data_IF_160830977254
#
_entry.id   IF_160830977254
#
_cell.length_a   1.000
_cell.length_b   1.000
_cell.length_c   1.000
_cell.angle_alpha   90.00
_cell.angle_beta   90.00
_cell.angle_gamma   90.00
#
_symmetry.space_group_name_H-M   'P 1'
#
loop_
_entity.id
_entity.type
_entity.pdbx_description
1 polymer ?
#
# COMPACT_ATOMS: atom_id res chain seq x y z
N UNK A 1 18.51 -20.11 14.93
CA UNK A 1 18.90 -18.76 14.79
C UNK A 1 17.76 -18.22 15.28
N UNK A 2 17.34 -17.55 16.76
CA UNK A 2 16.51 -16.45 17.23
C UNK A 2 16.45 -15.60 16.10
N UNK A 3 15.13 -15.56 15.07
CA UNK A 3 15.13 -14.44 14.62
C UNK A 3 14.46 -13.08 14.97
N UNK A 4 15.71 -12.07 15.11
CA UNK A 4 14.93 -10.76 15.59
C UNK A 4 13.61 -10.35 15.30
N UNK A 5 12.79 -9.59 16.33
CA UNK A 5 11.52 -9.29 16.22
C UNK A 5 11.78 -8.46 15.04
N UNK A 6 10.55 -8.37 14.01
CA UNK A 6 10.82 -7.32 12.68
C UNK A 6 10.23 -6.18 13.51
N UNK A 7 9.16 -6.06 13.80
CA UNK A 7 8.49 -4.74 14.72
C UNK A 7 9.64 -4.21 15.75
N UNK A 8 10.01 -3.20 16.38
CA UNK A 8 10.77 -2.84 17.46
C UNK A 8 10.27 -1.41 18.10
N UNK A 9 10.43 -0.96 19.48
CA UNK A 9 9.93 0.28 20.09
C UNK A 9 10.32 1.45 19.26
N UNK A 10 9.38 2.10 19.09
CA UNK A 10 9.30 3.16 18.04
C UNK A 10 9.18 4.30 19.55
N UNK A 11 10.55 5.14 20.06
CA UNK A 11 10.31 6.16 21.46
C UNK A 11 9.67 6.56 21.39
N UNK A 12 9.21 6.54 23.00
CA UNK A 12 8.46 7.74 23.45
C UNK A 12 6.84 7.31 22.21
N UNK A 13 6.67 6.46 21.76
CA UNK A 13 5.26 6.38 20.82
C UNK A 13 4.64 4.84 21.19
N UNK A 14 5.14 3.70 20.43
CA UNK A 14 4.38 2.56 20.95
C UNK A 14 5.23 1.60 21.13
N UNK A 15 5.31 0.40 21.96
CA UNK A 15 6.46 -0.49 22.53
C UNK A 15 6.04 -1.74 20.97
N UNK A 16 7.14 -2.25 20.87
CA UNK A 16 7.13 -3.71 19.73
C UNK A 16 5.80 -4.80 20.43
N UNK A 17 5.87 -4.57 21.31
CA UNK A 17 4.80 -5.35 22.24
C UNK A 17 3.23 -5.21 21.68
N UNK A 18 2.76 -3.59 22.00
CA UNK A 18 1.82 -3.79 21.39
C UNK A 18 1.78 -3.61 19.87
N UNK A 19 3.11 -3.09 19.03
CA UNK A 19 2.54 -3.43 17.48
C UNK A 19 2.48 -4.71 17.41
N UNK A 20 2.96 -6.11 17.94
CA UNK A 20 2.79 -7.42 18.45
C UNK A 20 1.30 -7.65 18.27
N UNK A 21 1.14 -7.08 19.52
CA UNK A 21 -0.87 -7.22 19.94
C UNK A 21 -1.69 -6.72 18.45
N UNK A 22 -0.59 -5.70 18.04
CA UNK A 22 -2.18 -5.27 17.09
C UNK A 22 -1.94 -5.90 15.70
N UNK A 23 -0.92 -6.93 14.89
CA UNK A 23 -0.67 -8.02 14.40
C UNK A 23 -1.42 -9.04 14.82
N UNK A 24 -1.26 -9.75 15.96
CA UNK A 24 -2.66 -10.47 16.48
C UNK A 24 -4.42 -10.15 15.99
N UNK A 25 -4.12 -8.98 16.64
CA UNK A 25 -5.61 -8.63 16.19
C UNK A 25 -6.19 -8.49 14.33
N UNK A 26 -4.92 -7.92 13.65
CA UNK A 26 -5.01 -8.41 12.47
C UNK A 26 -5.61 -9.81 11.92
N UNK A 27 -4.68 -10.75 12.75
CA UNK A 27 -4.53 -12.13 12.07
C UNK A 27 -6.44 -12.49 12.80
N UNK A 28 -6.22 -12.49 14.00
CA UNK A 28 -7.77 -12.66 14.73
C UNK A 28 -9.36 -12.68 13.35
N UNK A 29 -9.06 -11.74 12.39
CA UNK A 29 -9.99 -11.42 11.53
C UNK A 29 -9.96 -12.38 10.52
N UNK A 30 -8.83 -12.69 9.99
CA UNK A 30 -8.30 -13.81 8.81
C UNK A 30 -9.14 -14.91 8.78
N UNK A 31 -10.18 -15.35 7.68
CA UNK A 31 -11.14 -16.36 7.46
C UNK A 31 -10.33 -17.00 7.79
N UNK A 32 -11.27 -18.10 7.88
CA UNK A 32 -10.58 -19.60 7.24
C UNK A 32 -9.71 -20.12 5.99
N UNK A 33 -10.48 -19.53 4.75
CA UNK A 33 -9.96 -19.69 3.33
C UNK A 33 -8.53 -18.50 3.18
N UNK A 34 -8.37 -18.01 4.31
CA UNK A 34 -7.25 -17.27 4.03
C UNK A 34 -7.81 -15.29 3.41
N UNK A 35 -8.66 -15.05 3.20
CA UNK A 35 -9.58 -13.80 3.23
C UNK A 35 -8.72 -13.17 4.87
N UNK A 36 -8.69 -11.81 4.28
CA UNK A 36 -8.17 -10.64 5.40
C UNK A 36 -9.37 -9.80 4.74
N UNK A 37 -10.80 -9.91 5.46
CA UNK A 37 -11.48 -8.41 5.71
C UNK A 37 -10.94 -7.55 6.15
N UNK A 38 -11.88 -6.40 5.72
CA UNK A 38 -11.64 -4.95 6.36
C UNK A 38 -12.10 -4.99 7.68
N UNK A 39 -12.98 -5.78 8.15
CA UNK A 39 -13.27 -5.36 9.36
C UNK A 39 -14.05 -7.30 9.55
N UNK A 40 -14.78 -7.50 10.36
CA UNK A 40 -15.56 -8.64 10.91
C UNK A 40 -16.95 -8.88 9.62
N UNK A 41 -17.58 -9.51 9.29
CA UNK A 41 -18.10 -9.66 8.14
C UNK A 41 -18.18 -8.50 6.65
N UNK A 42 -17.27 -8.03 6.93
CA UNK A 42 -17.11 -6.75 5.85
C UNK A 42 -16.66 -7.58 4.40
N UNK A 43 -15.97 -6.94 3.22
CA UNK A 43 -15.90 -7.39 2.18
C UNK A 43 -14.19 -6.99 2.76
N UNK A 44 -13.59 -7.57 1.68
CA UNK A 44 -11.94 -8.17 1.23
C UNK A 44 -12.04 -6.91 -0.01
N UNK A 45 -10.99 -6.00 -0.52
CA UNK A 45 -10.17 -6.11 -1.84
C UNK A 45 -8.74 -6.19 -1.73
N UNK A 46 -8.51 -6.34 -3.29
CA UNK A 46 -6.91 -7.55 -2.82
C UNK A 46 -5.59 -6.41 -2.66
N UNK A 47 -6.53 -4.85 -2.74
CA UNK A 47 -5.06 -3.83 -2.19
C UNK A 47 -4.70 -4.50 -0.26
N UNK A 48 -5.93 -3.63 0.15
CA UNK A 48 -5.80 -3.93 1.75
C UNK A 48 -5.99 -5.34 1.96
N UNK A 49 -6.24 -6.12 1.78
CA UNK A 49 -6.23 -7.17 1.61
C UNK A 49 -4.59 -7.90 1.83
N UNK A 50 -4.00 -7.57 0.70
CA UNK A 50 -2.42 -7.69 0.75
C UNK A 50 -1.70 -6.63 2.10
N UNK A 51 -2.41 -6.12 2.33
CA UNK A 51 -1.43 -5.06 3.32
C UNK A 51 -1.78 -5.58 4.35
N UNK A 52 -2.87 -5.97 4.85
CA UNK A 52 -3.15 -7.21 5.80
C UNK A 52 -2.02 -8.46 5.96
N UNK A 53 -2.08 -8.73 4.72
CA UNK A 53 -0.55 -10.09 4.94
C UNK A 53 0.81 -9.43 4.86
N UNK A 54 1.00 -8.73 4.79
CA UNK A 54 2.04 -7.49 5.09
C UNK A 54 2.19 -7.29 6.42
N UNK A 55 1.48 -6.75 7.18
CA UNK A 55 1.21 -6.36 8.52
C UNK A 55 1.34 -8.30 9.15
N UNK A 56 0.75 -9.01 9.30
CA UNK A 56 0.57 -10.79 9.37
C UNK A 56 2.46 -10.90 9.48
N UNK A 57 3.08 -10.76 8.44
CA UNK A 57 4.35 -10.95 8.27
C UNK A 57 5.53 -10.45 9.03
N UNK A 58 5.36 -9.07 9.43
CA UNK A 58 5.73 -7.90 10.47
C UNK A 58 5.41 -8.69 11.74
N UNK A 59 4.49 -9.05 11.95
CA UNK A 59 4.09 -10.01 13.02
C UNK A 59 4.60 -11.55 13.08
N UNK A 60 5.46 -11.73 12.40
CA UNK A 60 5.90 -13.59 12.00
C UNK A 60 4.91 -14.36 11.97
N UNK A 61 3.56 -14.01 11.58
CA UNK A 61 2.76 -15.10 11.12
C UNK A 61 2.93 -15.39 9.69
N UNK A 62 3.70 -15.84 9.76
CA UNK A 62 4.13 -16.36 7.79
C UNK A 62 3.15 -17.54 7.33
N UNK A 63 2.36 -18.64 8.52
CA UNK A 63 1.23 -19.22 8.08
C UNK A 63 0.26 -18.27 7.38
N UNK A 64 -0.46 -17.14 8.12
CA UNK A 64 -1.69 -16.52 8.22
C UNK A 64 -1.32 -15.60 6.45
N UNK A 65 -0.10 -15.48 6.79
CA UNK A 65 0.35 -14.68 5.36
C UNK A 65 0.42 -15.37 4.11
N UNK A 66 0.90 -16.43 4.22
CA UNK A 66 0.95 -17.78 3.14
C UNK A 66 -0.49 -18.17 2.98
N UNK A 67 -1.53 -18.39 3.56
CA UNK A 67 -2.83 -18.83 3.78
C UNK A 67 -3.83 -17.80 2.68
N UNK A 68 -3.68 -16.26 3.32
CA UNK A 68 -3.57 -15.33 2.21
C UNK A 68 -2.91 -15.58 0.79
N UNK A 69 -1.91 -15.47 0.68
CA UNK A 69 -1.94 -15.93 -0.80
C UNK A 69 -2.08 -16.93 -1.73
N UNK A 70 -2.24 -18.11 -1.10
CA UNK A 70 -3.48 -19.12 -1.38
C UNK A 70 -4.46 -18.39 -1.80
N UNK A 71 -4.96 -17.67 -0.52
CA UNK A 71 -6.72 -17.20 -1.02
C UNK A 71 -6.80 -16.68 -2.80
N UNK A 72 -5.58 -15.54 -2.74
CA UNK A 72 -5.24 -14.76 -3.64
C UNK A 72 -5.22 -15.71 -4.75
N UNK A 73 -4.34 -16.60 -5.09
CA UNK A 73 -4.44 -17.71 -6.50
C UNK A 73 -5.67 -18.35 -6.77
N UNK A 74 -6.11 -18.54 -5.76
CA UNK A 74 -7.18 -19.32 -5.91
C UNK A 74 -8.84 -18.61 -6.51
N UNK A 75 -8.56 -17.68 -6.70
CA UNK A 75 -9.77 -16.32 -7.23
C UNK A 75 -9.19 -15.51 -8.01
N UNK A 76 -8.46 -15.40 -8.48
CA UNK A 76 -7.17 -14.71 -9.88
C UNK A 76 -8.20 -15.46 -11.05
N UNK A 77 -8.27 -14.64 -11.63
CA UNK A 77 -9.47 -14.67 -13.20
C UNK A 77 -8.28 -15.17 -14.03
N UNK A 78 -8.60 -15.47 -14.83
CA UNK A 78 -8.00 -16.40 -16.16
C UNK A 78 -7.11 -15.14 -16.65
N UNK A 79 -7.71 -14.02 -16.99
CA UNK A 79 -6.93 -12.85 -17.55
C UNK A 79 -6.29 -12.11 -16.68
N UNK A 80 -5.75 -12.41 -15.33
CA UNK A 80 -4.70 -12.17 -14.31
C UNK A 80 -5.59 -11.44 -13.66
N UNK A 81 -6.52 -10.62 -13.33
CA UNK A 81 -6.85 -9.72 -12.95
C UNK A 81 -7.83 -10.39 -11.46
N UNK A 82 -8.50 -9.59 -10.67
CA UNK A 82 -9.38 -9.39 -9.22
C UNK A 82 -10.42 -8.90 -9.61
N UNK A 83 -11.23 -9.16 -8.71
CA UNK A 83 -12.65 -8.00 -8.63
C UNK A 83 -12.73 -7.34 -8.04
N UNK A 84 -13.32 -5.91 -7.32
CA UNK A 84 -13.07 -5.21 -6.49
C UNK A 84 -13.39 -5.65 -5.16
N UNK A 85 -13.96 -5.84 -4.78
CA UNK A 85 -14.56 -6.52 -3.68
C UNK A 85 -15.29 -8.31 -3.55
N UNK A 86 -14.77 -8.87 -2.52
CA UNK A 86 -15.51 -10.16 -2.09
C UNK A 86 -16.02 -9.83 -0.65
N UNK A 87 -17.20 -10.48 -0.73
CA UNK A 87 -17.75 -11.22 0.50
C UNK A 87 -17.23 -12.46 1.01
N UNK A 88 -17.58 -12.86 1.81
CA UNK A 88 -17.28 -14.68 2.03
C UNK A 88 -18.38 -15.57 1.41
N UNK A 89 -19.40 -14.75 0.73
CA UNK A 89 -20.31 -15.48 0.25
C UNK A 89 -19.77 -15.33 -1.48
N UNK A 90 -19.24 -14.60 -2.20
CA UNK A 90 -18.93 -13.89 -3.28
C UNK A 90 -18.55 -12.92 -3.60
N UNK A 91 -18.57 -12.37 -5.08
CA UNK A 91 -18.12 -11.26 -5.56
C UNK A 91 -19.52 -10.27 -5.04
N UNK A 92 -18.31 -9.00 -4.52
CA UNK A 92 -19.54 -7.87 -4.25
C UNK A 92 -19.63 -7.16 -5.52
N UNK A 93 -18.57 -6.36 -5.61
CA UNK A 93 -18.37 -5.66 -6.99
C UNK A 93 -17.40 -6.28 -7.94
N UNK A 94 -17.73 -6.52 -9.35
CA UNK A 94 -17.05 -7.13 -10.46
C UNK A 94 -16.10 -6.35 -10.96
N UNK A 95 -16.45 -4.77 -10.71
CA UNK A 95 -15.19 -4.18 -11.15
C UNK A 95 -13.63 -4.56 -11.39
N UNK A 96 -12.67 -4.04 -12.27
CA UNK A 96 -11.17 -4.63 -12.25
C UNK A 96 -10.56 -3.41 -12.03
N UNK A 97 -9.99 -3.43 -10.38
CA UNK A 97 -9.19 -1.58 -10.33
C UNK A 97 -7.74 -2.16 -10.54
N UNK A 98 -7.18 -1.73 -11.68
CA UNK A 98 -5.66 -1.93 -11.94
C UNK A 98 -4.79 -1.54 -10.94
N UNK A 99 -4.95 -0.33 -9.77
CA UNK A 99 -3.77 -0.70 -8.89
C UNK A 99 -4.39 -2.18 -8.22
N UNK A 100 -5.17 -2.13 -7.50
CA UNK A 100 -5.38 -3.14 -6.46
C UNK A 100 -4.98 -4.76 -6.87
N UNK A 101 -4.95 -4.81 -8.69
CA UNK A 101 -4.17 -5.73 -9.47
C UNK A 101 -2.87 -5.64 -9.08
N UNK A 102 -2.45 -4.38 -9.08
CA UNK A 102 -0.82 -4.32 -9.07
C UNK A 102 -0.36 -4.74 -7.87
N UNK A 103 -0.89 -4.17 -6.68
CA UNK A 103 -0.44 -4.55 -5.20
C UNK A 103 0.16 -5.27 -4.62
N UNK A 104 -0.53 -6.76 -5.64
CA UNK A 104 -0.72 -8.20 -5.18
C UNK A 104 1.01 -8.66 -5.35
N UNK A 105 2.02 -7.81 -6.26
CA UNK A 105 3.17 -7.75 -6.72
C UNK A 105 4.35 -6.92 -5.06
N UNK A 106 3.77 -6.12 -4.97
CA UNK A 106 4.39 -5.22 -4.04
C UNK A 106 4.13 -6.15 -2.16
N UNK A 107 3.26 -6.93 -2.43
CA UNK A 107 3.17 -8.03 -1.21
C UNK A 107 4.15 -9.34 -1.37
N UNK A 108 4.16 -9.62 -2.44
CA UNK A 108 4.97 -10.84 -3.04
C UNK A 108 6.55 -10.92 -2.37
N UNK A 109 6.89 -9.09 -3.17
CA UNK A 109 8.21 -8.97 -2.82
C UNK A 109 8.67 -8.59 -1.65
N UNK A 110 7.38 -8.29 -0.75
CA UNK A 110 7.58 -8.04 0.60
C UNK A 110 7.48 -9.12 1.49
N UNK A 111 6.88 -10.38 0.93
CA UNK A 111 7.29 -11.73 1.62
C UNK A 111 8.82 -12.29 1.01
N UNK A 112 9.10 -11.94 0.00
CA UNK A 112 10.60 -12.27 -0.74
C UNK A 112 11.52 -11.87 0.36
N UNK A 113 11.44 -10.29 0.76
CA UNK A 113 12.99 -9.39 1.66
C UNK A 113 12.12 -9.99 3.21
N UNK A 114 11.02 -10.33 3.81
CA UNK A 114 10.88 -10.95 4.91
C UNK A 114 11.37 -12.47 5.09
N UNK A 115 11.52 -13.63 3.81
CA UNK A 115 11.90 -14.50 4.51
C UNK A 115 12.76 -15.57 3.22
N UNK A 116 13.12 -14.57 2.32
CA UNK A 116 13.80 -15.63 1.35
C UNK A 116 13.86 -16.85 0.94
N UNK A 117 12.46 -17.26 0.78
CA UNK A 117 12.04 -18.33 0.24
C UNK A 117 11.55 -18.07 -1.26
N UNK A 118 13.21 -18.62 -1.66
CA UNK A 118 12.76 -18.80 -3.01
C UNK A 118 11.88 -19.98 -4.10
N UNK A 119 11.33 -20.83 -2.83
CA UNK A 119 9.95 -21.65 -3.30
C UNK A 119 9.17 -21.53 -3.73
N UNK A 120 8.68 -20.26 -2.44
CA UNK A 120 7.47 -19.57 -2.33
C UNK A 120 7.58 -18.70 -3.17
N UNK A 121 8.62 -18.21 -3.82
CA UNK A 121 8.58 -16.72 -4.92
C UNK A 121 8.35 -17.17 -6.18
N UNK A 122 9.27 -18.63 -6.40
CA UNK A 122 8.67 -19.19 -7.96
C UNK A 122 6.80 -20.11 -7.79
N UNK A 123 6.60 -20.39 -6.41
CA UNK A 123 5.31 -20.41 -6.29
C UNK A 123 4.07 -19.49 -6.59
N UNK A 124 4.35 -18.14 -6.21
CA UNK A 124 3.87 -16.77 -6.46
C UNK A 124 4.14 -16.53 -7.85
N UNK A 125 5.09 -16.60 -8.99
CA UNK A 125 5.43 -16.05 -9.80
C UNK A 125 4.90 -15.77 -10.61
N UNK A 126 3.60 -17.23 -11.44
CA UNK A 126 2.51 -17.03 -11.80
C UNK A 126 1.34 -15.90 -11.95
N UNK A 127 0.88 -15.70 -10.66
CA UNK A 127 0.09 -14.69 -9.86
C UNK A 127 0.66 -13.55 -10.14
N UNK A 128 1.82 -13.06 -10.45
CA UNK A 128 2.63 -11.68 -10.33
C UNK A 128 2.23 -11.52 -11.65
N UNK A 129 2.85 -12.80 -12.30
CA UNK A 129 2.95 -12.26 -13.77
C UNK A 129 1.90 -12.12 -14.73
N UNK A 130 1.24 -12.57 -14.32
CA UNK A 130 -0.64 -12.61 -15.14
C UNK A 130 -1.45 -11.33 -14.48
N UNK A 131 -0.98 -10.70 -13.10
CA UNK A 131 -1.50 -9.70 -12.88
C UNK A 131 -0.63 -8.33 -13.30
N UNK A 132 0.46 -8.61 -13.59
CA UNK A 132 1.40 -7.17 -14.06
C UNK A 132 1.07 -7.21 -15.96
N UNK A 133 1.30 -8.35 -16.35
CA UNK A 133 0.19 -7.92 -17.95
C UNK A 133 -0.68 -7.78 -18.37
N UNK A 134 -1.71 -8.07 -17.08
CA UNK A 134 -3.24 -7.53 -17.37
C UNK A 134 -3.40 -5.80 -16.86
N UNK A 135 -2.47 -5.32 -16.04
CA UNK A 135 -2.14 -3.89 -15.81
C UNK A 135 -1.37 -3.17 -16.92
N UNK A 136 -0.43 -3.73 -17.54
CA UNK A 136 0.40 -3.13 -18.42
C UNK A 136 -0.57 -2.85 -20.04
N UNK A 137 -1.36 -3.62 -20.05
CA UNK A 137 -2.80 -3.97 -21.25
C UNK A 137 -3.02 -2.83 -21.26
N UNK A 138 -3.58 -1.85 -19.91
CA UNK A 138 -4.51 -1.07 -20.12
C UNK A 138 -3.62 0.37 -19.84
N UNK A 139 -2.28 0.23 -20.01
CA UNK A 139 -1.04 1.60 -20.39
C UNK A 139 -1.75 1.88 -21.92
N UNK A 140 -1.59 3.33 -21.02
CA UNK A 140 -2.31 4.16 -23.16
C UNK A 140 -0.55 4.87 -23.50
N UNK A 141 -0.41 4.79 -24.42
CA UNK A 141 0.46 5.40 -25.55
C UNK A 141 0.85 6.36 -25.24
N UNK A 142 -0.02 7.37 -24.32
CA UNK A 142 1.19 8.80 -23.30
C UNK A 142 1.73 8.19 -22.41
N UNK A 143 1.66 6.95 -21.88
CA UNK A 143 2.09 6.36 -20.22
C UNK A 143 1.25 5.93 -19.00
N UNK A 144 0.27 6.74 -18.91
CA UNK A 144 -0.76 6.66 -17.70
C UNK A 144 -1.35 5.23 -17.86
N UNK A 145 -1.91 4.47 -16.81
CA UNK A 145 -2.87 3.30 -16.85
C UNK A 145 -3.95 3.77 -16.82
N UNK A 146 -4.58 3.36 -17.59
CA UNK A 146 -6.31 3.84 -16.77
C UNK A 146 -6.37 3.04 -15.42
N UNK A 147 -7.53 3.51 -14.78
CA UNK A 147 -7.50 3.34 -13.46
C UNK A 147 -8.20 1.98 -13.33
N UNK A 148 -9.58 1.51 -14.10
CA UNK A 148 -10.22 0.26 -13.90
C UNK A 148 -10.63 0.00 -15.63
N UNK A 149 -11.19 -1.62 -15.31
CA UNK A 149 -11.98 -2.18 -16.37
C UNK A 149 -13.14 -2.92 -15.92
N UNK A 150 -14.15 -2.90 -16.56
CA UNK A 150 -15.65 -3.56 -16.22
C UNK A 150 -15.06 -5.11 -16.52
N UNK A 151 -15.84 -5.65 -15.91
CA UNK A 151 -15.63 -7.16 -16.13
C UNK A 151 -16.21 -7.87 -17.33
N UNK A 152 -17.07 -7.28 -18.06
CA UNK A 152 -17.43 -7.12 -19.73
C UNK A 152 -15.97 -6.84 -20.77
N UNK A 153 -14.69 -6.28 -20.10
CA UNK A 153 -13.83 -6.27 -20.60
C UNK A 153 -13.72 -4.39 -21.20
N UNK A 154 -14.55 -3.51 -20.78
CA UNK A 154 -14.67 -2.02 -21.02
C UNK A 154 -13.79 -1.43 -20.00
N UNK A 155 -12.78 -0.73 -20.81
CA UNK A 155 -12.34 0.08 -19.79
C UNK A 155 -13.03 1.55 -19.55
N UNK A 156 -12.67 1.88 -18.44
CA UNK A 156 -12.40 3.24 -17.70
C UNK A 156 -11.91 4.21 -18.63
N UNK A 157 -12.46 5.46 -19.07
CA UNK A 157 -11.53 6.27 -19.73
C UNK A 157 -10.57 7.42 -19.38
N UNK A 158 -10.27 7.01 -17.77
CA UNK A 158 -9.34 7.97 -17.06
C UNK A 158 -8.42 7.20 -16.11
N UNK A 159 -7.42 7.97 -15.66
CA UNK A 159 -6.22 7.53 -15.03
C UNK A 159 -6.45 8.35 -13.91
N UNK A 160 -5.96 7.48 -12.67
CA UNK A 160 -5.42 8.32 -11.15
C UNK A 160 -4.88 8.51 -10.86
N UNK A 161 -4.07 9.70 -10.10
CA UNK A 161 -2.42 9.71 -9.88
C UNK A 161 -2.10 9.24 -9.15
N UNK A 162 -3.06 9.40 -8.07
CA UNK A 162 -3.02 7.83 -6.54
C UNK A 162 -2.51 6.58 -7.34
N UNK A 163 -3.65 6.24 -7.80
CA UNK A 163 -3.44 4.55 -8.61
C UNK A 163 -2.36 4.51 -9.00
N UNK A 164 -1.70 5.18 -10.21
CA UNK A 164 -0.93 5.19 -11.38
C UNK A 164 0.50 5.40 -10.66
N UNK A 165 0.77 5.76 -9.19
CA UNK A 165 1.72 6.17 -8.19
C UNK A 165 1.83 4.59 -7.90
N UNK A 166 0.78 4.18 -7.35
CA UNK A 166 0.74 2.66 -6.43
C UNK A 166 1.70 1.64 -7.57
N UNK A 167 1.01 1.98 -8.81
CA UNK A 167 1.11 0.97 -9.74
C UNK A 167 2.42 0.85 -9.87
N UNK A 168 3.29 2.12 -10.09
CA UNK A 168 4.37 2.66 -10.77
C UNK A 168 5.19 1.91 -9.92
N UNK A 169 5.20 1.93 -8.48
CA UNK A 169 5.69 1.17 -7.50
C UNK A 169 5.53 -0.34 -7.46
N UNK A 170 4.54 -0.83 -7.78
CA UNK A 170 4.09 -2.45 -7.90
C UNK A 170 4.87 -3.03 -8.80
N UNK A 171 5.12 -2.46 -10.11
CA UNK A 171 5.58 -2.92 -11.46
C UNK A 171 7.28 -2.64 -10.83
N UNK A 172 7.56 -1.90 -10.12
CA UNK A 172 9.25 -2.04 -9.41
C UNK A 172 9.26 -3.16 -8.87
N UNK A 173 8.47 -3.88 -7.92
CA UNK A 173 8.10 -5.24 -7.36
C UNK A 173 8.25 -6.29 -8.33
N UNK A 174 7.06 -5.80 -9.31
CA UNK A 174 7.00 -6.87 -10.31
C UNK A 174 8.29 -7.31 -10.78
N UNK A 175 8.95 -6.34 -11.12
CA UNK A 175 10.47 -6.50 -12.28
C UNK A 175 11.88 -6.88 -11.24
N UNK A 176 12.03 -7.03 -9.71
CA UNK A 176 12.79 -7.47 -8.96
C UNK A 176 11.58 -8.79 -8.74
N UNK A 177 10.83 -8.89 -8.27
CA UNK A 177 10.59 -10.63 -8.99
C UNK A 177 11.14 -11.13 -9.87
N UNK A 178 10.80 -10.82 -11.00
CA UNK A 178 11.44 -11.34 -12.45
C UNK A 178 12.73 -11.55 -12.68
N UNK A 179 13.68 -10.04 -12.11
CA UNK A 179 15.28 -10.91 -12.23
C UNK A 179 15.46 -11.28 -11.02
N UNK A 180 15.19 -11.38 -9.92
CA UNK A 180 15.40 -12.62 -8.71
C UNK A 180 15.38 -14.06 -9.14
N UNK A 181 14.23 -13.94 -10.01
CA UNK A 181 13.55 -15.17 -10.81
C UNK A 181 14.90 -15.33 -12.19
N UNK A 182 15.47 -14.63 -12.17
CA UNK A 182 15.92 -14.78 -13.80
C UNK A 182 15.24 -14.49 -14.69
N UNK A 183 13.83 -13.64 -15.10
CA UNK A 183 13.13 -13.99 -16.01
C UNK A 183 13.14 -12.36 -16.89
N UNK A 184 13.76 -12.35 -17.97
CA UNK A 184 13.78 -10.58 -18.73
C UNK A 184 12.71 -10.45 -19.39
N UNK A 185 12.13 -9.01 -18.40
CA UNK A 185 10.95 -8.79 -19.06
C UNK A 185 11.19 -6.94 -19.52
N UNK A 186 11.68 -7.11 -20.57
CA UNK A 186 11.68 -5.74 -21.71
C UNK A 186 10.35 -4.76 -21.78
N UNK A 187 9.89 -5.35 -21.78
CA UNK A 187 8.30 -4.91 -21.94
C UNK A 187 7.76 -4.01 -20.82
N UNK A 188 8.00 -4.89 -19.71
CA UNK A 188 7.90 -3.99 -18.48
C UNK A 188 8.37 -3.01 -17.82
N UNK A 189 9.92 -3.01 -18.40
CA UNK A 189 10.58 -1.97 -18.36
C UNK A 189 10.35 -0.90 -19.06
N UNK A 190 10.05 -0.85 -20.45
CA UNK A 190 9.32 -0.06 -20.66
C UNK A 190 8.29 0.47 -20.42
N UNK A 191 7.24 0.01 -20.06
CA UNK A 191 6.12 0.50 -19.40
C UNK A 191 6.22 1.12 -17.93
N UNK A 192 7.21 0.24 -17.10
CA UNK A 192 7.47 1.15 -16.29
C UNK A 192 7.90 2.54 -16.27
N UNK A 193 8.97 2.66 -17.42
CA UNK A 193 9.74 4.18 -17.40
C UNK A 193 8.72 5.06 -17.89
N UNK A 194 7.90 4.43 -19.27
CA UNK A 194 6.42 5.31 -19.24
C UNK A 194 5.52 6.25 -18.57
N UNK A 195 5.27 5.54 -17.63
CA UNK A 195 4.08 5.20 -16.57
C UNK A 195 5.20 6.56 -15.50
N UNK A 196 6.22 5.82 -15.25
CA UNK A 196 7.10 7.12 -14.50
C UNK A 196 7.23 8.56 -14.67
N UNK A 197 7.68 8.66 -16.33
CA UNK A 197 7.86 9.80 -16.92
C UNK A 197 6.16 10.91 -16.92
N UNK A 198 5.40 10.21 -16.92
CA UNK A 198 4.26 10.33 -16.86
C UNK A 198 3.84 10.90 -16.11
N UNK A 199 4.08 10.17 -14.82
CA UNK A 199 3.47 11.01 -13.44
C UNK A 199 4.66 11.93 -12.77
N UNK A 200 5.58 12.14 -13.34
CA UNK A 200 6.59 13.24 -12.94
C UNK A 200 6.54 14.25 -13.89
N UNK A 201 6.08 14.21 -15.21
CA UNK A 201 6.20 15.73 -16.08
C UNK A 201 4.65 15.92 -16.68
N UNK A 202 3.61 15.09 -16.29
CA UNK A 202 2.31 15.17 -17.13
C UNK A 202 0.94 15.20 -16.21
N UNK A 203 1.49 15.82 -15.17
CA UNK A 203 -0.12 16.12 -14.38
C UNK A 203 -1.77 16.22 -15.14
N UNK A 204 -2.02 16.35 -16.60
CA UNK A 204 -2.76 16.54 -16.78
C UNK A 204 -3.47 15.21 -17.61
N UNK A 205 -2.55 14.15 -17.27
CA UNK A 205 -2.95 12.81 -17.90
C UNK A 205 -3.83 11.95 -16.71
N UNK A 206 -3.86 12.65 -15.95
CA UNK A 206 -4.89 11.97 -14.54
C UNK A 206 -6.06 12.75 -14.14
N UNK A 207 -6.87 12.13 -13.75
CA UNK A 207 -8.33 12.67 -13.44
C UNK A 207 -7.76 14.02 -11.89
N UNK A 208 -8.94 15.06 -12.46
CA UNK A 208 -8.18 16.00 -11.21
C UNK A 208 -8.72 15.27 -9.71
N UNK A 209 -8.40 15.12 -8.82
CA UNK A 209 -8.64 14.70 -7.27
C UNK A 209 -7.74 15.25 -6.21
N UNK A 210 -7.71 16.56 -6.64
CA UNK A 210 -6.66 17.55 -5.94
C UNK A 210 -7.63 17.67 -3.94
N UNK A 211 -8.62 17.13 -4.11
CA UNK A 211 -9.47 16.92 -2.57
C UNK A 211 -8.70 16.31 -2.18
N UNK A 212 -8.48 15.20 -2.08
CA UNK A 212 -7.98 13.90 -2.01
C UNK A 212 -6.50 14.08 -1.56
N UNK A 213 -6.26 13.80 0.16
CA UNK A 213 -4.50 13.85 0.18
C UNK A 213 -3.62 12.56 -0.20
N UNK A 214 -4.40 11.71 -0.74
CA UNK A 214 -3.68 10.23 -1.56
C UNK A 214 -2.92 10.74 -3.23
N UNK A 215 -3.59 11.64 -3.77
CA UNK A 215 -2.99 12.36 -4.71
C UNK A 215 -1.90 13.16 -4.50
N UNK A 216 -1.72 13.57 -3.44
CA UNK A 216 -0.81 14.96 -2.95
C UNK A 216 0.30 14.08 -2.56
N UNK A 217 0.43 12.87 -1.94
CA UNK A 217 1.69 12.49 -1.10
C UNK A 217 1.93 10.86 -1.96
N UNK A 218 0.91 10.31 -2.36
CA UNK A 218 1.29 9.14 -3.20
C UNK A 218 2.74 8.96 -3.95
N UNK A 219 2.66 10.19 -4.93
CA UNK A 219 4.07 10.12 -5.79
C UNK A 219 5.45 10.25 -5.14
N UNK A 220 5.45 11.25 -4.21
CA UNK A 220 6.58 10.73 -2.95
C UNK A 220 6.34 9.21 -2.35
N UNK A 221 5.84 8.88 -1.68
CA UNK A 221 5.63 7.94 -0.73
C UNK A 221 6.34 6.31 -2.21
N UNK A 222 5.99 6.59 -3.41
CA UNK A 222 5.69 5.56 -4.22
C UNK A 222 7.35 5.71 -4.89
N UNK A 223 8.26 6.56 -4.57
CA UNK A 223 9.00 6.95 -4.69
C UNK A 223 9.30 7.58 -6.07
N UNK A 224 8.23 8.20 -7.24
CA UNK A 224 8.23 9.22 -8.25
C UNK A 224 8.87 10.45 -7.89
N UNK A 225 8.43 11.03 -7.52
CA UNK A 225 8.45 12.60 -6.92
C UNK A 225 9.31 12.60 -5.52
N UNK A 226 10.90 12.63 -5.90
CA UNK A 226 11.92 12.48 -4.90
C UNK A 226 12.74 13.69 -4.27
N UNK A 227 13.54 13.65 -3.23
CA UNK A 227 14.63 14.87 -3.03
C UNK A 227 13.63 15.76 -2.83
N UNK A 228 14.38 17.05 -3.21
CA UNK A 228 14.12 18.88 -2.87
C UNK A 228 12.70 18.73 -3.40
N UNK A 229 12.41 17.83 -4.77
CA UNK A 229 10.64 17.81 -5.23
C UNK A 229 10.11 17.19 -4.46
N UNK A 230 10.10 16.10 -4.34
CA UNK A 230 9.51 15.40 -2.67
C UNK A 230 9.08 16.32 -1.55
N UNK A 231 9.88 16.80 -1.36
CA UNK A 231 9.94 17.81 0.01
C UNK A 231 8.70 19.25 -0.60
N UNK A 232 9.24 19.58 -1.69
CA UNK A 232 8.46 20.72 -2.11
C UNK A 232 7.06 20.62 -2.08
N UNK A 233 6.87 19.06 -2.34
CA UNK A 233 5.43 18.58 -3.11
C UNK A 233 4.58 18.64 -1.33
N UNK A 234 5.32 17.95 -0.28
CA UNK A 234 5.02 17.63 0.71
C UNK A 234 4.59 18.70 1.64
N UNK A 235 5.40 20.01 1.62
CA UNK A 235 5.60 21.15 1.90
C UNK A 235 4.43 22.40 1.73
N UNK A 236 3.86 22.36 0.20
CA UNK A 236 3.06 23.04 -0.49
C UNK A 236 1.46 22.50 0.25
N UNK A 237 1.20 21.51 0.51
CA UNK A 237 -0.08 21.43 0.77
C UNK A 237 -0.51 20.70 1.88
N UNK A 238 0.63 20.65 2.97
CA UNK A 238 0.73 20.26 4.00
C UNK A 238 -0.74 20.88 4.77
N UNK A 239 -0.66 21.74 5.32
CA UNK A 239 -1.46 22.57 6.06
C UNK A 239 -2.80 22.59 5.48
N UNK A 240 -3.42 22.40 3.69
CA UNK A 240 -4.53 22.29 3.57
C UNK A 240 -4.86 20.18 4.18
N UNK A 241 -4.27 19.09 4.25
CA UNK A 241 -4.70 18.26 4.76
C UNK A 241 -4.00 18.10 6.21
N UNK A 242 -3.64 19.09 6.74
CA UNK A 242 -2.96 18.60 8.30
C UNK A 242 -4.13 19.04 9.40
N UNK A 243 -4.47 18.65 10.26
CA UNK A 243 -4.75 19.10 11.54
C UNK A 243 -3.44 18.72 12.68
N UNK A 244 -3.40 19.67 13.21
CA UNK A 244 -2.17 19.82 13.98
C UNK A 244 -2.24 19.09 15.28
N UNK A 245 -1.95 18.38 16.26
CA UNK A 245 -2.02 16.90 16.87
C UNK A 245 -3.08 15.91 16.19
N UNK A 246 -3.35 16.02 15.56
CA UNK A 246 -4.65 14.82 15.08
C UNK A 246 -4.15 14.03 13.92
N UNK A 247 -3.16 14.45 12.71
CA UNK A 247 -3.15 14.06 11.85
C UNK A 247 -3.72 14.56 10.23
N UNK A 248 -3.58 13.24 8.91
CA UNK A 248 -3.72 13.80 8.01
C UNK A 248 -5.60 13.80 7.30
N UNK A 249 -6.11 14.88 6.81
CA UNK A 249 -7.42 14.63 6.51
C UNK A 249 -7.50 13.81 5.10
N UNK A 250 -8.21 12.44 5.08
CA UNK A 250 -8.21 12.62 3.56
C UNK A 250 -8.72 12.98 2.64
N UNK A 251 -9.21 13.73 2.76
CA UNK A 251 -10.13 15.18 2.07
C UNK A 251 -9.25 16.56 2.67
N UNK A 252 -9.70 17.61 2.28
CA UNK A 252 -9.00 18.95 2.31
C UNK A 252 -10.13 19.33 2.81
N UNK A 253 -11.12 19.58 2.31
CA UNK A 253 -12.29 19.95 2.28
C UNK A 253 -13.34 19.49 3.75
N UNK A 254 -12.96 18.28 4.38
CA UNK A 254 -14.05 18.10 5.66
C UNK A 254 -12.47 17.97 6.47
N UNK A 255 -12.96 17.88 8.44
CA UNK A 255 -12.26 17.38 9.13
C UNK A 255 -11.85 16.06 9.63
N UNK A 256 -12.47 15.24 8.18
CA UNK A 256 -12.10 13.63 8.72
C UNK A 256 -10.45 13.37 8.96
N UNK A 257 -9.67 12.85 9.91
CA UNK A 257 -8.36 12.41 10.27
C UNK A 257 -8.84 11.09 9.82
N UNK A 258 -7.80 10.51 9.18
CA UNK A 258 -7.76 9.09 9.20
C UNK A 258 -6.16 8.07 9.69
N UNK A 259 -6.15 7.22 10.61
CA UNK A 259 -4.94 6.71 11.11
C UNK A 259 -4.15 6.07 9.67
N UNK A 260 -4.75 5.87 8.69
CA UNK A 260 -4.00 5.44 7.30
C UNK A 260 -3.17 6.62 6.54
N UNK A 261 -4.11 7.22 5.65
CA UNK A 261 -3.21 8.59 5.63
C UNK A 261 -2.14 9.39 6.02
N UNK A 262 -2.50 9.34 7.85
CA UNK A 262 -1.66 9.55 8.59
C UNK A 262 -0.25 8.85 8.42
N UNK A 263 -0.33 7.84 8.46
CA UNK A 263 1.13 6.85 8.27
C UNK A 263 1.47 6.53 6.93
N UNK A 264 0.99 6.74 6.23
CA UNK A 264 0.96 6.69 4.22
C UNK A 264 1.74 8.32 4.29
N UNK A 265 1.45 8.88 4.86
CA UNK A 265 2.17 10.59 4.83
C UNK A 265 3.49 10.42 5.91
N UNK A 266 3.59 10.10 6.95
CA UNK A 266 4.45 9.68 7.65
C UNK A 266 5.83 9.26 7.13
N UNK A 267 5.53 7.84 6.59
CA UNK A 267 6.40 7.23 5.24
C UNK A 267 7.06 7.92 4.19
N UNK A 268 6.13 8.37 3.18
CA UNK A 268 6.51 10.19 2.61
C UNK A 268 7.33 11.21 3.15
N UNK A 269 7.44 11.36 3.89
CA UNK A 269 8.23 12.61 4.36
C UNK A 269 9.47 11.64 5.13
N UNK A 270 9.37 10.55 5.26
CA UNK A 270 10.49 9.47 5.95
C UNK A 270 11.56 9.49 4.14
N UNK A 271 10.27 8.97 3.12
CA UNK A 271 11.22 8.58 1.87
C UNK A 271 12.18 10.14 1.70
N UNK A 272 11.75 11.28 2.01
CA UNK A 272 12.41 12.44 1.84
C UNK A 272 13.10 12.80 2.79
N UNK A 273 13.49 11.97 3.54
CA UNK A 273 14.76 12.54 4.61
C UNK A 273 13.86 13.46 6.10
N UNK A 274 12.65 13.56 6.37
CA UNK A 274 12.15 14.62 6.79
C UNK A 274 11.66 13.71 8.11
N UNK A 275 12.66 13.04 9.13
CA UNK A 275 12.15 12.07 9.95
C UNK A 275 11.50 12.50 11.17
N UNK A 276 11.56 14.01 12.00
CA UNK A 276 10.85 14.88 13.08
C UNK A 276 9.58 14.85 12.44
N UNK A 277 9.48 14.99 11.43
CA UNK A 277 8.18 15.09 10.54
C UNK A 277 7.55 13.73 10.18
N UNK A 278 8.03 12.96 10.07
CA UNK A 278 7.45 11.78 9.51
C UNK A 278 6.97 10.93 11.36
N UNK A 279 7.90 11.24 12.33
CA UNK A 279 7.86 11.16 13.60
C UNK A 279 6.52 11.73 14.50
N UNK A 280 6.44 12.50 13.86
CA UNK A 280 5.53 13.89 14.57
C UNK A 280 4.06 13.28 13.93
N UNK A 281 4.18 12.60 13.02
CA UNK A 281 2.51 12.05 12.03
C UNK A 281 2.36 10.74 12.59
N UNK A 282 3.17 10.02 12.93
CA UNK A 282 3.00 8.77 13.23
C UNK A 282 2.51 8.89 14.85
N UNK A 283 3.15 9.57 16.12
CA UNK A 283 2.86 10.07 17.21
C UNK A 283 1.47 10.44 17.12
N UNK A 284 0.77 11.32 15.92
CA UNK A 284 -0.67 12.03 15.79
C UNK A 284 -1.38 10.58 15.76
N UNK A 285 -1.24 9.72 14.87
CA UNK A 285 -2.00 8.56 14.45
C UNK A 285 -2.27 7.61 15.39
N UNK A 286 -1.28 7.67 16.84
CA UNK A 286 -1.26 6.54 17.92
C UNK A 286 -2.63 7.77 19.15
N UNK A 287 -3.59 8.37 18.45
CA UNK A 287 -4.85 9.34 19.34
C UNK A 287 -5.63 7.90 18.78
N UNK A 288 -6.01 7.17 17.11
CA UNK A 288 -6.90 6.57 16.97
C UNK A 288 -6.68 4.76 17.75
N UNK A 289 -5.82 4.57 18.23
CA UNK A 289 -5.39 3.23 18.87
C UNK A 289 -6.06 3.06 20.30
N UNK A 290 -7.20 1.86 20.21
CA UNK A 290 -7.73 1.41 21.32
C UNK A 290 -7.18 0.42 22.20
N UNK A 291 -7.86 0.13 23.20
CA UNK A 291 -7.30 -0.81 24.11
C UNK A 291 -6.83 -2.27 23.97
N UNK A 292 -8.09 -2.46 22.89
CA UNK A 292 -8.62 -3.75 22.04
C UNK A 292 -6.78 -3.95 20.97
N UNK A 293 -6.21 -3.07 21.46
CA UNK A 293 -4.92 -3.35 20.48
C UNK A 293 -5.19 -3.11 18.98
N UNK A 294 -6.53 -2.78 18.52
CA UNK A 294 -6.86 -1.88 17.36
C UNK A 294 -6.78 -0.41 16.96
N UNK A 295 -6.87 0.03 15.52
CA UNK A 295 -7.30 1.35 15.32
C UNK A 295 -8.39 1.60 15.00
N UNK A 296 -8.87 2.97 15.27
CA UNK A 296 -10.13 3.39 14.65
C UNK A 296 -9.53 3.72 13.06
N UNK A 297 -10.53 3.94 11.45
CA UNK A 297 -10.14 3.88 10.84
C UNK A 297 -9.95 5.31 10.99
N UNK A 298 -10.66 5.97 11.50
CA UNK A 298 -10.85 7.99 11.35
C UNK A 298 -11.35 8.56 12.55
N UNK A 299 -11.76 10.05 12.24
CA UNK A 299 -12.15 10.47 13.57
C UNK A 299 -12.67 11.76 12.74
N UNK A 300 -13.44 12.56 13.23
CA UNK A 300 -14.42 13.74 12.75
C UNK A 300 -13.41 14.72 13.74
N UNK A 301 -13.03 15.88 13.50
CA UNK A 301 -12.65 16.55 14.41
C UNK A 301 -13.21 18.28 14.48
N UNK A 302 -13.91 19.19 15.66
CA UNK A 302 -13.24 18.54 16.54
C UNK A 302 -14.68 17.45 17.60
N UNK A 303 -15.36 16.85 16.92
CA UNK A 303 -16.29 16.72 17.66
C UNK A 303 -15.93 15.20 18.28
N UNK A 304 -14.92 14.78 17.73
CA UNK A 304 -14.26 13.36 18.22
C UNK A 304 -15.61 12.43 18.17
N UNK A 305 -15.91 12.29 16.80
CA UNK A 305 -17.01 11.17 16.61
C UNK A 305 -15.82 9.93 15.45
N UNK A 306 -16.11 8.73 15.91
CA UNK A 306 -15.01 7.74 14.71
C UNK A 306 -15.98 7.81 13.43
N UNK A 307 -15.29 7.51 12.77
CA UNK A 307 -15.89 7.47 10.96
C UNK A 307 -14.45 6.70 10.66
N UNK A 308 -15.50 5.78 9.62
CA UNK A 308 -17.06 5.91 9.18
C UNK A 308 -17.55 4.83 9.91
N UNK A 309 -18.58 5.55 10.89
CA UNK A 309 -19.50 4.94 11.70
C UNK A 309 -19.00 4.06 13.00
N UNK A 310 -18.06 4.76 13.05
CA UNK A 310 -17.12 3.20 14.23
C UNK A 310 -16.55 2.00 13.65
N UNK A 311 -15.78 2.51 12.59
CA UNK A 311 -15.22 1.20 12.07
C UNK A 311 -13.68 1.17 12.50
N UNK A 312 -13.45 0.02 13.21
CA UNK A 312 -11.46 -0.64 12.99
C UNK A 312 -11.61 -0.98 12.01
N UNK A 313 -10.20 -1.21 11.02
CA UNK A 313 -10.24 -1.73 9.64
C UNK A 313 -9.19 -2.25 9.89
N UNK A 314 -8.53 -3.81 8.88
CA UNK A 314 -7.13 -4.54 8.91
C UNK A 314 -6.05 -3.35 8.58
N UNK A 315 -6.87 -2.93 7.23
CA UNK A 315 -5.68 -2.15 5.88
C UNK A 315 -5.24 -0.84 7.43
N UNK A 316 -6.06 -0.29 8.01
CA UNK A 316 -5.45 1.01 8.75
C UNK A 316 -4.96 0.72 9.68
N UNK A 317 -4.91 -0.65 10.58
CA UNK A 317 -3.97 -1.06 11.40
C UNK A 317 -2.62 -1.85 10.66
N UNK A 318 -2.28 -2.53 9.67
CA UNK A 318 -2.01 -2.59 8.34
C UNK A 318 -0.49 -1.20 7.95
N UNK A 319 -1.37 -0.36 7.62
CA UNK A 319 -1.01 0.87 7.47
C UNK A 319 0.06 1.55 8.66
N UNK A 320 -0.29 1.45 9.89
CA UNK A 320 0.63 1.41 11.27
C UNK A 320 1.36 1.06 11.42
N UNK A 321 1.52 -0.55 10.80
CA UNK A 321 2.83 -1.68 11.37
C UNK A 321 3.47 -1.72 10.17
N UNK A 322 3.13 -0.93 9.12
CA UNK A 322 3.94 -0.67 7.80
C UNK A 322 5.00 0.62 8.46
N UNK A 323 4.06 1.87 9.05
CA UNK A 323 4.84 3.01 9.48
C UNK A 323 5.75 2.72 10.77
N UNK A 324 5.20 2.28 11.13
CA UNK A 324 6.51 1.62 12.57
C UNK A 324 7.70 0.70 11.85
N UNK A 325 7.09 -0.23 11.11
CA UNK A 325 8.41 -0.60 10.20
C UNK A 325 9.54 0.22 9.62
N UNK A 326 8.56 0.77 8.84
CA UNK A 326 9.99 1.90 8.22
C UNK A 326 10.58 2.96 8.98
N UNK A 327 9.97 3.74 10.38
CA UNK A 327 10.23 4.09 11.42
C UNK A 327 11.72 3.87 12.07
N UNK A 328 10.98 2.10 12.26
CA UNK A 328 12.51 1.27 13.82
C UNK A 328 13.46 1.35 12.28
N UNK A 329 13.24 0.82 10.77
CA UNK A 329 14.62 0.56 10.12
C UNK A 329 15.56 -0.53 10.01
N UNK A 330 14.74 -1.50 11.18
CA UNK A 330 15.59 -2.31 11.55
C UNK A 330 15.67 -4.01 10.39
N UNK A 331 14.02 -3.86 10.10
CA UNK A 331 13.81 -4.92 9.22
C UNK A 331 13.86 -5.01 7.69
N UNK A 332 14.06 -6.17 6.98
CA UNK A 332 14.51 -6.00 5.16
C UNK A 332 13.53 -4.99 4.70
N UNK A 333 12.76 -5.13 5.11
CA UNK A 333 11.51 -4.54 4.45
C UNK A 333 11.22 -3.02 5.06
N UNK A 334 11.71 -2.44 5.73
CA UNK A 334 11.22 -1.41 6.65
C UNK A 334 12.04 -0.22 5.28
N UNK A 335 12.41 -0.46 4.47
CA UNK A 335 13.27 0.73 3.38
C UNK A 335 12.33 0.57 2.37
N UNK A 336 11.65 -0.46 1.99
CA UNK A 336 10.48 -0.55 0.67
C UNK A 336 9.76 0.43 0.13
N UNK A 337 8.91 1.42 1.01
CA UNK A 337 8.64 2.43 0.96
C UNK A 337 9.31 3.56 1.06
N UNK A 338 10.35 3.86 2.66
CA UNK A 338 10.47 4.80 2.76
C UNK A 338 12.15 4.87 1.69
N UNK A 339 12.55 4.01 1.50
CA UNK A 339 14.13 4.14 0.93
C UNK A 339 13.63 4.63 -0.90
N UNK A 340 13.65 5.50 -1.88
CA UNK A 340 12.99 5.35 -3.03
C UNK A 340 13.98 4.80 -3.83
N UNK A 341 15.32 4.45 -3.13
CA UNK A 341 16.30 4.02 -4.07
C UNK A 341 16.15 2.09 -3.73
N UNK A 342 15.50 1.44 -2.95
CA UNK A 342 15.36 0.28 -2.38
C UNK A 342 14.69 -0.52 -3.35
N UNK A 343 13.88 -0.12 -4.95
CA UNK A 343 13.56 -0.18 -5.82
C UNK A 343 14.26 -0.01 -7.15
N UNK A 344 15.31 -1.18 -7.38
CA UNK A 344 15.85 -0.31 -8.80
C UNK A 344 14.96 0.07 -10.00
N UNK A 345 15.37 1.31 -10.16
CA UNK A 345 14.89 2.09 -11.76
C UNK A 345 15.28 1.41 -12.93
N UNK A 346 14.81 0.64 -13.61
CA UNK A 346 15.52 0.50 -15.31
C UNK A 346 15.60 0.72 -16.14
N UNK A 347 15.88 2.25 -15.55
CA UNK A 347 16.05 3.59 -16.59
C UNK A 347 17.19 4.62 -15.98
N UNK A 348 17.81 5.38 -16.31
CA UNK A 348 18.82 7.01 -16.13
C UNK A 348 17.81 7.46 -15.64
N UNK A 349 17.61 8.64 -14.57
CA UNK A 349 17.04 9.46 -13.88
C UNK A 349 17.61 10.59 -14.99
N UNK A 350 17.70 11.42 -15.56
CA UNK A 350 17.95 12.76 -16.16
C UNK A 350 17.59 13.97 -15.55
#
# INVERSE_FOLDING_TARGET
>A
MTVSPLLVDIDDVVTAEQLTATTQAVAEWQLPNGMVPWFPGGHADVWNHTEALMALMLGDNRSGAERGFEWLQSIQREDGAWHQYYLTEGIEEDKLDANCVAYVATGVWFHWLTYRDRGALEALWPMVRDATDFVLALQQPRGEIIWARHADSTPFTFALLTGSSSICHSLRCSLAIARELGHDRPNWELGIEKLFKVIRDEPDAFAPKHRWAMDWYYPVLCGVVRDAAGKTRLSNRFEAFSIAEWGIRCVSDRPWITAAETCECAIAHLAVGEVDRAMELFRWSQRLREDNERYWTGIVVPEETHFPGGEQSTYTAAAVLLAADALGGKSATAGLFADPNSLPLPFALD
#
